data_IF_430515429533
#
_entry.id   IF_430515429533
#
_cell.length_a   1.000
_cell.length_b   1.000
_cell.length_c   1.000
_cell.angle_alpha   90.00
_cell.angle_beta   90.00
_cell.angle_gamma   90.00
#
_symmetry.space_group_name_H-M   'P 1'
#
loop_
_entity.id
_entity.type
_entity.pdbx_description
1 polymer ?
#
# COMPACT_ATOMS: atom_id res chain seq x y z
N UNK A 1 -8.06 -11.73 -14.86
CA UNK A 1 -6.68 -10.87 -13.73
C UNK A 1 -6.99 -11.51 -12.65
N UNK A 2 -5.83 -12.05 -12.23
CA UNK A 2 -5.21 -12.54 -10.85
C UNK A 2 -4.57 -11.21 -9.89
N UNK A 3 -5.44 -11.49 -8.88
CA UNK A 3 -4.85 -10.27 -7.26
C UNK A 3 -5.10 -10.94 -6.31
N UNK A 4 -3.51 -10.47 -5.82
CA UNK A 4 -3.11 -11.31 -4.34
C UNK A 4 -3.29 -10.17 -3.11
N UNK A 5 -3.97 -9.56 -2.08
CA UNK A 5 -3.48 -8.31 -1.22
C UNK A 5 -2.78 -9.24 -0.27
N UNK A 6 -2.12 -7.92 0.02
CA UNK A 6 -1.30 -8.84 1.62
C UNK A 6 -1.20 -7.48 2.20
N UNK A 7 -1.38 -7.98 3.48
CA UNK A 7 -0.94 -7.13 4.60
C UNK A 7 -0.26 -7.91 5.49
N UNK A 8 0.18 -7.55 7.24
CA UNK A 8 1.09 -8.09 7.90
C UNK A 8 0.49 -9.79 8.46
N UNK A 9 -0.50 -10.09 8.93
CA UNK A 9 -0.99 -11.30 9.96
C UNK A 9 -2.36 -11.97 8.95
N UNK A 10 -2.83 -11.25 7.46
CA UNK A 10 -3.69 -11.44 6.75
C UNK A 10 -5.59 -12.33 7.61
N UNK A 11 -5.36 -11.27 8.56
CA UNK A 11 -6.75 -11.30 9.96
C UNK A 11 -7.56 -10.19 9.93
N UNK A 12 -7.28 -8.86 8.84
CA UNK A 12 -7.81 -7.47 8.89
C UNK A 12 -7.61 -7.12 7.88
N UNK A 13 -6.68 -6.36 7.42
CA UNK A 13 -6.88 -5.66 6.01
C UNK A 13 -6.85 -6.14 4.26
N UNK A 14 -5.48 -7.08 4.59
CA UNK A 14 -6.00 -8.08 2.83
C UNK A 14 -7.45 -9.05 3.03
N UNK A 15 -7.71 -9.72 3.97
CA UNK A 15 -8.96 -10.11 3.89
C UNK A 15 -10.25 -9.15 3.43
N UNK A 16 -10.52 -8.04 4.18
CA UNK A 16 -11.10 -7.10 3.59
C UNK A 16 -10.81 -6.69 2.16
N UNK A 17 -9.96 -6.16 1.64
CA UNK A 17 -10.14 -5.91 0.11
C UNK A 17 -10.26 -7.37 -0.77
N UNK A 18 -10.02 -8.42 0.03
CA UNK A 18 -10.42 -9.73 -0.92
C UNK A 18 -11.82 -9.97 -1.04
N UNK A 19 -12.28 -9.58 0.55
CA UNK A 19 -14.21 -9.86 -0.06
C UNK A 19 -15.00 -8.52 -0.61
N UNK A 20 -14.36 -7.62 -0.39
CA UNK A 20 -15.05 -6.18 -1.22
C UNK A 20 -15.14 -6.26 -2.33
N UNK A 21 -14.07 -6.83 -3.33
CA UNK A 21 -13.60 -6.55 -4.65
C UNK A 21 -14.03 -8.11 -4.90
N UNK A 22 -14.65 -9.01 -4.92
CA UNK A 22 -15.30 -10.42 -4.57
C UNK A 22 -16.87 -9.68 -4.69
N UNK A 23 -17.15 -8.89 -3.88
CA UNK A 23 -18.26 -8.72 -3.89
C UNK A 23 -18.72 -7.93 -5.67
N UNK A 24 -17.94 -6.98 -5.68
CA UNK A 24 -17.89 -6.21 -6.91
C UNK A 24 -17.61 -6.97 -8.76
N UNK A 25 -16.57 -7.69 -8.31
CA UNK A 25 -16.55 -8.57 -9.81
C UNK A 25 -16.20 -10.30 -9.31
N UNK A 26 -17.62 -10.58 -10.01
CA UNK A 26 -17.88 -11.67 -9.72
C UNK A 26 -16.69 -12.72 -11.02
N UNK A 27 -16.35 -12.03 -11.70
CA UNK A 27 -15.10 -13.45 -12.71
C UNK A 27 -13.99 -12.85 -12.72
N UNK A 28 -13.47 -12.92 -11.19
CA UNK A 28 -11.88 -12.77 -10.89
C UNK A 28 -11.21 -13.29 -10.40
N UNK A 29 -10.43 -13.84 -9.94
CA UNK A 29 -9.71 -14.53 -9.33
C UNK A 29 -8.69 -13.49 -8.70
N UNK A 30 -9.34 -13.55 -7.26
CA UNK A 30 -8.85 -12.42 -6.02
C UNK A 30 -8.51 -13.32 -4.71
N UNK A 31 -7.31 -13.12 -4.34
CA UNK A 31 -6.53 -13.57 -3.22
C UNK A 31 -6.26 -12.90 -2.14
N UNK A 32 -6.33 -13.36 -0.74
CA UNK A 32 -5.03 -12.50 0.23
C UNK A 32 -4.37 -13.32 0.79
N UNK A 33 -3.02 -12.44 1.43
CA UNK A 33 -2.76 -13.54 2.13
C UNK A 33 -1.57 -12.42 3.43
N UNK A 34 -0.59 -12.70 4.06
CA UNK A 34 -0.13 -12.32 4.97
C UNK A 34 1.83 -12.33 4.97
N UNK A 35 2.29 -11.21 5.32
CA UNK A 35 4.06 -11.46 5.43
C UNK A 35 4.08 -11.88 6.52
N UNK A 36 3.56 -12.41 7.41
CA UNK A 36 3.86 -12.61 8.96
C UNK A 36 2.29 -13.25 9.27
N UNK A 37 1.75 -13.90 8.37
CA UNK A 37 0.50 -14.68 9.21
C UNK A 37 0.74 -16.17 9.62
N UNK A 38 0.03 -16.38 10.57
CA UNK A 38 -0.01 -17.70 11.09
C UNK A 38 -0.94 -18.35 10.20
N UNK A 39 -0.56 -19.39 9.52
CA UNK A 39 -1.59 -20.27 8.99
C UNK A 39 -3.48 -20.49 9.50
N UNK A 40 -4.62 -20.54 8.58
CA UNK A 40 -5.78 -20.87 9.33
C UNK A 40 -6.27 -20.42 10.22
N UNK A 41 -5.87 -18.78 10.85
CA UNK A 41 -6.47 -18.14 11.45
C UNK A 41 -8.05 -17.52 11.32
N UNK A 42 -8.84 -17.29 11.53
CA UNK A 42 -10.16 -16.76 11.33
C UNK A 42 -9.93 -15.27 11.28
N UNK A 43 -10.46 -14.35 10.24
CA UNK A 43 -10.49 -12.78 10.34
C UNK A 43 -10.66 -12.57 11.61
N UNK A 44 -10.21 -11.26 11.78
CA UNK A 44 -11.01 -10.62 13.53
C UNK A 44 -11.86 -10.29 13.05
N UNK A 45 -12.94 -10.45 14.67
CA UNK A 45 -13.80 -10.32 14.40
C UNK A 45 -14.87 -8.89 14.34
N UNK A 46 -13.88 -7.55 14.57
CA UNK A 46 -14.14 -6.43 14.11
C UNK A 46 -13.94 -6.49 12.36
N UNK A 47 -12.99 -6.99 11.73
CA UNK A 47 -13.02 -7.27 10.26
C UNK A 47 -14.17 -7.96 9.63
N UNK A 48 -14.69 -8.84 10.38
CA UNK A 48 -16.40 -9.61 9.81
C UNK A 48 -17.17 -8.60 10.20
N UNK A 49 -17.44 -7.76 11.34
CA UNK A 49 -18.24 -7.06 11.25
C UNK A 49 -18.66 -5.71 10.47
N UNK A 50 -17.53 -5.40 10.40
CA UNK A 50 -17.51 -3.86 9.43
C UNK A 50 -17.36 -4.08 8.19
N UNK A 51 -17.65 -5.43 7.41
CA UNK A 51 -17.97 -5.79 5.96
C UNK A 51 -19.49 -6.54 5.96
N UNK A 52 -19.99 -6.96 7.37
CA UNK A 52 -21.29 -7.33 7.74
C UNK A 52 -22.06 -5.98 7.53
N UNK A 53 -22.07 -5.22 8.10
CA UNK A 53 -22.22 -3.67 7.60
C UNK A 53 -22.72 -3.08 6.32
N UNK A 54 -21.94 -4.26 5.35
CA UNK A 54 -21.92 -3.73 3.84
C UNK A 54 -22.89 -4.92 3.17
N UNK A 55 -23.55 -5.94 4.35
CA UNK A 55 -23.65 -7.49 3.95
C UNK A 55 -22.86 -7.99 3.28
N UNK A 56 -21.42 -7.88 3.31
CA UNK A 56 -20.14 -8.68 2.79
C UNK A 56 -20.41 -10.05 3.80
N UNK A 57 -20.14 -11.47 3.87
CA UNK A 57 -19.86 -12.53 4.63
C UNK A 57 -18.09 -12.81 4.14
N UNK A 58 -17.33 -12.53 5.97
CA UNK A 58 -15.97 -12.96 5.97
C UNK A 58 -15.67 -14.08 6.61
N UNK A 59 -16.56 -14.83 6.90
CA UNK A 59 -16.51 -16.28 8.10
C UNK A 59 -15.49 -17.24 7.59
N UNK A 60 -15.79 -17.76 6.22
CA UNK A 60 -15.42 -18.36 6.00
C UNK A 60 -13.61 -18.20 5.52
N UNK A 61 -12.93 -16.94 5.41
CA UNK A 61 -11.87 -16.16 5.51
C UNK A 61 -10.71 -17.24 6.67
N UNK A 62 -9.51 -17.66 6.19
CA UNK A 62 -8.52 -18.39 6.71
C UNK A 62 -6.97 -17.42 6.07
N UNK A 63 -6.18 -17.13 7.40
CA UNK A 63 -5.57 -16.55 7.12
C UNK A 63 -4.59 -17.53 6.37
N UNK A 64 -2.92 -17.20 5.88
CA UNK A 64 -2.33 -17.67 4.70
C UNK A 64 -1.02 -17.03 4.73
N UNK A 65 -0.24 -17.48 4.90
CA UNK A 65 1.29 -16.70 4.35
C UNK A 65 1.76 -16.80 3.25
N UNK A 66 2.00 -15.51 3.02
CA UNK A 66 2.26 -15.57 1.32
C UNK A 66 3.83 -16.23 0.79
N UNK A 67 3.80 -17.24 0.12
CA UNK A 67 4.57 -17.84 -0.63
C UNK A 67 4.96 -17.58 -1.66
N UNK A 68 6.32 -18.28 -2.15
CA UNK A 68 6.80 -17.64 -3.65
C UNK A 68 5.81 -18.37 -4.91
N UNK A 69 5.32 -19.51 -4.58
CA UNK A 69 4.31 -19.69 -5.32
C UNK A 69 3.10 -19.41 -5.56
N UNK A 70 2.39 -18.38 -4.33
CA UNK A 70 1.31 -17.82 -4.66
C UNK A 70 1.94 -16.54 -5.33
N UNK A 71 2.96 -16.12 -5.44
CA UNK A 71 3.33 -14.97 -6.02
C UNK A 71 3.34 -14.71 -7.35
N UNK A 72 3.84 -16.40 -7.67
CA UNK A 72 3.79 -17.10 -9.20
C UNK A 72 2.70 -17.13 -9.78
N UNK A 73 1.04 -17.28 -9.23
CA UNK A 73 0.00 -17.75 -9.72
C UNK A 73 -0.63 -16.65 -9.97
N UNK A 74 -0.09 -15.62 -9.52
CA UNK A 74 -1.12 -13.57 -9.95
C UNK A 74 -0.47 -12.81 -10.64
N UNK A 75 -1.29 -11.88 -11.31
CA UNK A 75 -0.50 -11.12 -12.29
C UNK A 75 -0.42 -9.81 -11.39
N UNK A 76 -1.34 -9.58 -10.25
CA UNK A 76 -0.47 -8.09 -9.66
C UNK A 76 -0.64 -8.55 -8.13
N UNK A 77 -0.61 -7.74 -7.00
CA UNK A 77 0.08 -7.89 -5.97
C UNK A 77 -0.40 -6.30 -5.32
N UNK A 78 -1.13 -6.30 -4.27
CA UNK A 78 -1.42 -5.22 -3.73
C UNK A 78 -1.29 -5.02 -2.16
N UNK A 79 -0.05 -5.04 -1.75
CA UNK A 79 0.02 -4.53 -0.50
C UNK A 79 -0.49 -3.27 0.13
N UNK A 80 -0.99 -3.76 1.54
CA UNK A 80 -1.35 -2.74 2.56
C UNK A 80 -0.67 -1.53 2.80
N UNK A 81 0.81 -1.67 2.27
CA UNK A 81 1.74 -0.49 3.47
C UNK A 81 3.22 -0.74 2.18
N UNK A 82 3.80 0.75 2.07
CA UNK A 82 5.10 0.57 1.48
C UNK A 82 6.10 -0.84 2.47
N UNK A 83 6.04 -0.55 3.93
CA UNK A 83 6.97 -1.72 4.49
C UNK A 83 6.68 -3.26 4.02
N UNK A 84 5.67 -3.48 3.57
CA UNK A 84 4.74 -4.62 3.29
C UNK A 84 5.26 -5.12 1.32
N UNK A 85 5.31 -4.17 0.57
CA UNK A 85 6.14 -4.06 -0.56
C UNK A 85 7.13 -4.34 -0.55
N UNK A 86 8.19 -3.52 0.34
CA UNK A 86 9.23 -3.61 0.44
C UNK A 86 10.30 -5.13 0.85
N UNK A 87 8.94 -5.23 1.87
CA UNK A 87 9.48 -6.94 2.49
C UNK A 87 9.72 -7.77 1.53
N UNK A 88 8.38 -7.94 0.77
CA UNK A 88 8.56 -8.67 -0.58
C UNK A 88 9.50 -8.58 -1.83
N UNK A 89 9.82 -7.87 -2.13
CA UNK A 89 10.89 -7.42 -3.19
C UNK A 89 12.20 -7.54 -2.53
N UNK A 90 12.46 -7.12 -1.24
CA UNK A 90 13.69 -7.72 -0.37
C UNK A 90 13.48 -9.44 -0.76
N UNK A 91 12.61 -9.86 -0.56
CA UNK A 91 12.78 -11.32 -0.24
C UNK A 91 12.53 -12.03 -1.68
N UNK A 92 11.55 -11.46 -2.55
CA UNK A 92 11.46 -11.93 -3.90
C UNK A 92 11.58 -10.94 -4.77
N UNK A 93 12.67 -10.58 -5.44
CA UNK A 93 13.38 -9.57 -6.21
C UNK A 93 12.69 -9.93 -7.86
N UNK A 94 12.29 -11.29 -7.73
CA UNK A 94 11.82 -11.47 -9.57
C UNK A 94 10.76 -11.27 -9.79
N UNK A 95 9.69 -10.84 -8.44
CA UNK A 95 8.15 -10.26 -8.41
C UNK A 95 8.04 -8.40 -8.58
N UNK A 96 9.13 -8.06 -8.49
CA UNK A 96 9.32 -6.76 -8.54
C UNK A 96 8.19 -6.10 -9.26
N UNK A 97 8.05 -6.10 -10.10
CA UNK A 97 7.53 -5.48 -11.30
C UNK A 97 5.72 -5.51 -11.16
N UNK A 98 5.49 -6.64 -10.23
CA UNK A 98 4.01 -6.71 -10.32
C UNK A 98 3.44 -6.21 -8.82
N UNK A 99 4.50 -6.20 -7.92
CA UNK A 99 4.09 -5.71 -6.58
C UNK A 99 4.08 -4.28 -6.48
N UNK A 100 2.59 -3.87 -5.80
CA UNK A 100 2.25 -2.11 -5.50
C UNK A 100 1.79 -2.17 -4.22
N UNK A 101 1.55 -1.30 -4.05
CA UNK A 101 1.11 -0.80 -2.74
C UNK A 101 -0.38 -0.30 -3.30
N UNK A 102 -1.44 -0.66 -2.40
CA UNK A 102 -2.87 -0.33 -3.18
C UNK A 102 -3.16 0.90 -3.42
N UNK A 103 -2.81 1.58 -2.46
CA UNK A 103 -2.90 3.30 -2.72
C UNK A 103 -1.40 3.56 -4.37
N UNK A 104 -0.65 3.42 -4.24
CA UNK A 104 0.16 3.75 -5.63
C UNK A 104 -0.81 3.32 -6.95
N UNK A 105 -1.07 2.07 -7.10
CA UNK A 105 -1.63 1.13 -8.13
C UNK A 105 -2.83 2.17 -8.21
N UNK A 106 -3.60 2.30 -7.02
CA UNK A 106 -5.29 2.91 -7.43
C UNK A 106 -5.23 4.49 -7.81
N UNK A 107 -4.29 5.15 -7.30
CA UNK A 107 -3.86 6.28 -7.50
C UNK A 107 -3.27 6.83 -9.10
N UNK A 108 -2.02 5.50 -9.28
CA UNK A 108 -1.66 5.59 -10.69
C UNK A 108 -0.46 6.79 -10.67
N UNK A 109 0.70 6.23 -9.46
CA UNK A 109 1.33 6.67 -8.87
C UNK A 109 2.71 5.92 -9.16
N UNK A 110 3.95 6.77 -10.13
CA UNK A 110 4.81 6.33 -10.54
C UNK A 110 5.77 6.47 -8.93
N UNK A 111 5.47 5.53 -8.12
CA UNK A 111 6.74 5.45 -7.10
C UNK A 111 7.92 5.54 -7.38
N UNK A 112 8.67 5.05 -8.49
CA UNK A 112 10.00 5.04 -8.47
C UNK A 112 10.75 5.93 -8.89
N UNK A 113 9.96 6.96 -10.25
CA UNK A 113 10.08 7.71 -10.12
C UNK A 113 10.07 9.09 -9.31
N UNK A 114 9.44 9.07 -8.20
CA UNK A 114 9.37 9.71 -7.26
C UNK A 114 10.76 9.69 -6.07
N UNK A 115 10.44 8.65 -5.76
CA UNK A 115 11.92 8.36 -4.88
C UNK A 115 12.90 8.61 -5.44
N UNK A 116 13.44 8.39 -6.70
CA UNK A 116 14.68 9.10 -8.12
C UNK A 116 14.52 10.67 -7.40
N UNK A 117 13.38 11.03 -7.79
CA UNK A 117 13.14 12.67 -7.90
C UNK A 117 13.55 12.91 -6.30
N UNK A 118 13.50 12.14 -4.98
CA UNK A 118 13.49 12.53 -3.96
C UNK A 118 14.88 12.45 -3.99
N UNK A 119 15.59 11.76 -4.01
CA UNK A 119 17.28 10.87 -4.17
C UNK A 119 17.92 12.69 -5.21
N UNK A 120 17.38 12.94 -6.03
CA UNK A 120 18.12 14.05 -6.66
C UNK A 120 18.31 15.00 -5.91
N UNK A 121 16.79 15.77 -5.34
CA UNK A 121 16.52 16.53 -4.53
C UNK A 121 17.68 16.64 -3.59
N UNK A 122 17.89 15.43 -2.42
CA UNK A 122 18.71 15.28 -1.15
C UNK A 122 19.85 15.56 -1.93
N UNK A 123 20.29 15.20 -2.72
CA UNK A 123 21.78 15.22 -3.63
C UNK A 123 22.39 16.55 -3.58
N UNK A 124 21.19 17.46 -4.32
CA UNK A 124 21.49 18.69 -4.67
C UNK A 124 21.59 19.67 -3.84
N UNK A 125 20.67 18.98 -2.41
CA UNK A 125 20.71 20.23 -0.91
C UNK A 125 21.76 19.61 -0.44
N UNK A 126 22.39 18.26 -0.36
CA UNK A 126 23.83 18.01 0.20
C UNK A 126 25.27 18.37 -0.55
N UNK A 127 24.98 18.51 -1.24
CA UNK A 127 26.24 19.02 -2.28
C UNK A 127 26.21 20.90 -2.19
N UNK A 128 25.10 21.13 -2.15
CA UNK A 128 24.73 22.67 -1.59
C UNK A 128 25.81 23.46 -1.03
N UNK A 129 24.77 22.43 0.69
CA UNK A 129 25.90 22.46 2.19
C UNK A 129 27.11 22.14 1.77
N UNK A 130 28.08 21.39 0.96
CA UNK A 130 29.35 21.28 1.24
C UNK A 130 29.93 22.40 0.70
N UNK A 131 29.54 22.93 -0.40
CA UNK A 131 30.54 23.71 -1.13
C UNK A 131 29.77 25.28 -0.43
N UNK A 132 29.17 25.54 0.83
CA UNK A 132 28.92 26.95 1.33
C UNK A 132 29.66 26.41 3.05
N UNK A 133 30.93 27.28 2.86
CA UNK A 133 31.91 26.81 3.66
C UNK A 133 31.88 27.58 5.16
N UNK A 134 30.63 28.22 5.01
CA UNK A 134 29.76 28.88 6.53
C UNK A 134 28.57 28.18 6.64
N UNK A 135 28.34 27.33 7.56
CA UNK A 135 27.18 26.55 8.03
C UNK A 135 26.60 27.43 9.21
N UNK A 136 26.39 28.40 9.39
CA UNK A 136 26.30 29.98 10.43
C UNK A 136 25.00 30.42 10.04
N UNK A 137 24.14 30.39 8.76
CA UNK A 137 22.83 30.69 8.54
C UNK A 137 21.70 29.73 7.78
N UNK A 138 21.07 28.99 8.70
CA UNK A 138 19.89 28.29 8.19
C UNK A 138 18.93 28.88 7.70
N UNK A 139 19.08 30.40 7.40
CA UNK A 139 17.82 30.74 6.93
C UNK A 139 18.63 31.47 5.43
N UNK A 140 19.49 31.04 5.29
CA UNK A 140 20.21 31.52 3.85
C UNK A 140 20.19 30.30 3.46
N UNK A 141 20.29 28.92 3.81
CA UNK A 141 20.39 27.97 3.16
C UNK A 141 18.60 27.70 2.86
N UNK A 142 17.63 27.92 3.63
CA UNK A 142 16.41 27.71 3.75
C UNK A 142 16.06 28.48 2.32
N UNK A 143 16.72 29.71 2.21
CA UNK A 143 16.18 30.72 0.77
C UNK A 143 16.93 30.08 -0.08
N UNK A 144 18.07 29.70 -0.07
CA UNK A 144 18.88 28.98 -1.44
C UNK A 144 18.09 28.08 -1.81
N UNK A 145 17.56 26.71 -0.93
CA UNK A 145 17.16 25.67 -1.36
C UNK A 145 15.13 25.50 -1.29
N UNK A 146 14.71 26.60 -1.00
CA UNK A 146 13.74 27.07 -0.83
C UNK A 146 12.57 26.34 -1.57
N UNK A 147 12.55 26.43 -2.70
CA UNK A 147 12.24 25.09 -3.76
C UNK A 147 12.01 23.89 -3.79
N UNK A 148 13.32 22.89 -4.12
CA UNK A 148 13.58 21.88 -3.40
C UNK A 148 13.11 21.12 -2.65
N UNK A 149 13.30 22.25 -1.16
CA UNK A 149 12.59 21.86 0.01
C UNK A 149 10.80 21.87 -0.09
N UNK A 150 10.53 22.65 -0.43
CA UNK A 150 9.04 22.84 -0.87
C UNK A 150 8.89 21.36 -1.43
N UNK A 151 9.39 20.93 -2.83
CA UNK A 151 8.89 20.13 -3.32
C UNK A 151 9.41 18.23 -3.07
N UNK A 152 10.42 18.60 -2.23
CA UNK A 152 11.10 17.46 -1.07
C UNK A 152 9.53 16.99 -0.57
N UNK A 153 8.64 18.08 0.26
CA UNK A 153 8.07 18.24 1.16
C UNK A 153 6.54 17.40 0.88
N UNK A 154 6.24 18.23 -0.48
CA UNK A 154 5.18 17.49 -0.95
C UNK A 154 5.75 16.04 -1.63
N UNK A 155 6.67 15.60 -1.92
CA UNK A 155 6.99 14.19 -2.89
C UNK A 155 6.69 13.19 -0.99
N UNK A 156 7.72 13.37 -0.23
CA UNK A 156 7.59 12.84 1.09
C UNK A 156 6.02 12.56 1.39
N UNK A 157 5.06 13.53 1.64
CA UNK A 157 3.85 13.91 1.96
C UNK A 157 3.32 12.84 1.10
N UNK A 158 3.28 12.56 0.00
CA UNK A 158 3.01 11.73 -1.09
C UNK A 158 3.27 10.11 -0.69
N UNK A 159 4.46 9.92 -0.43
CA UNK A 159 4.99 8.76 0.21
C UNK A 159 4.20 8.19 1.45
N UNK A 160 4.09 9.35 2.64
CA UNK A 160 3.31 9.02 3.85
C UNK A 160 2.04 8.22 3.73
N UNK A 161 1.77 9.25 2.75
CA UNK A 161 -0.41 8.57 2.19
C UNK A 161 -0.17 7.31 1.55
N UNK A 162 0.46 6.57 1.18
CA UNK A 162 0.29 5.25 0.59
C UNK A 162 -0.11 4.29 1.43
N UNK A 163 0.18 4.32 2.51
CA UNK A 163 -0.10 3.24 3.80
C UNK A 163 -1.63 2.84 4.05
N UNK A 164 -2.37 2.20 4.05
CA UNK A 164 -3.94 1.98 4.21
C UNK A 164 -3.26 1.24 6.06
N UNK A 165 -4.19 2.60 7.05
CA UNK A 165 -4.28 2.74 7.90
C UNK A 165 -4.66 1.25 8.67
N UNK A 166 -3.52 0.76 9.93
CA UNK A 166 -3.90 -0.11 10.78
C UNK A 166 -4.32 -0.51 11.61
N UNK A 167 -5.66 -1.67 11.38
CA UNK A 167 -6.76 -1.13 12.33
C UNK A 167 -6.48 -2.04 13.31
N UNK A 168 -5.80 -2.90 13.55
CA UNK A 168 -5.36 -4.14 14.40
C UNK A 168 -5.03 -3.75 16.31
N UNK A 169 -6.17 -4.52 16.79
CA UNK A 169 -6.32 -4.43 17.94
C UNK A 169 -7.54 -2.89 18.32
N UNK A 170 -7.89 -1.69 17.41
CA UNK A 170 -8.48 -1.27 17.47
C UNK A 170 -10.01 -1.31 17.31
N UNK A 171 -10.87 -0.28 17.72
CA UNK A 171 -12.28 -0.66 17.92
C UNK A 171 -12.76 -0.68 16.56
N UNK A 172 -13.82 -1.07 16.67
CA UNK A 172 -14.90 -1.15 15.48
C UNK A 172 -15.49 -0.42 14.15
N UNK A 173 -14.95 1.09 14.86
CA UNK A 173 -15.12 2.50 13.90
C UNK A 173 -13.39 2.34 13.50
N UNK A 174 -12.54 1.84 13.85
CA UNK A 174 -11.08 1.80 12.87
C UNK A 174 -11.40 1.06 11.84
N UNK A 175 -11.63 -0.61 11.91
CA UNK A 175 -11.39 -0.87 11.22
C UNK A 175 -12.91 -0.80 10.25
N UNK A 176 -14.01 -0.03 10.22
CA UNK A 176 -14.88 0.79 9.29
C UNK A 176 -14.19 1.59 8.57
N UNK A 177 -13.48 2.76 9.21
CA UNK A 177 -12.63 3.79 8.53
C UNK A 177 -11.39 3.14 7.60
N UNK A 178 -10.72 1.81 7.56
CA UNK A 178 -9.78 1.15 7.05
C UNK A 178 -10.64 0.68 6.27
N UNK A 179 -11.76 0.02 6.40
CA UNK A 179 -12.60 -0.27 5.34
C UNK A 179 -13.18 0.78 4.08
N UNK A 180 -13.71 1.62 4.38
CA UNK A 180 -13.76 2.41 3.39
C UNK A 180 -12.80 3.27 2.90
N UNK A 181 -11.17 3.34 3.62
CA UNK A 181 -10.23 3.76 3.05
C UNK A 181 -10.29 2.56 1.83
N UNK A 182 -9.90 1.38 1.98
CA UNK A 182 -9.66 0.09 1.30
C UNK A 182 -10.48 0.23 0.34
N UNK A 183 -12.16 0.34 0.73
CA UNK A 183 -12.92 0.35 -0.61
C UNK A 183 -12.80 1.61 -1.86
N UNK A 184 -13.02 2.49 -1.22
CA UNK A 184 -12.63 3.93 -1.95
C UNK A 184 -11.34 3.49 -3.39
N UNK A 185 -10.24 2.75 -2.75
CA UNK A 185 -8.82 2.67 -3.47
C UNK A 185 -9.00 1.20 -4.40
N UNK A 186 -10.04 0.48 -4.01
CA UNK A 186 -10.68 -0.65 -4.76
C UNK A 186 -11.37 -0.10 -5.86
N UNK A 187 -12.35 0.48 -5.69
CA UNK A 187 -13.19 1.25 -6.71
C UNK A 187 -12.90 1.99 -7.48
N UNK A 188 -11.38 2.58 -7.49
CA UNK A 188 -10.57 3.58 -8.52
C UNK A 188 -10.12 2.52 -9.17
N UNK A 189 -9.54 1.14 -8.86
CA UNK A 189 -8.65 0.32 -9.44
C UNK A 189 -9.80 -0.66 -10.32
N UNK A 190 -11.40 -0.68 -10.17
CA UNK A 190 -12.55 -1.57 -10.97
C UNK A 190 -12.59 -0.58 -12.15
N UNK A 191 -12.63 0.93 -11.64
CA UNK A 191 -12.85 1.85 -13.21
C UNK A 191 -11.93 2.18 -13.80
N UNK A 192 -10.75 1.86 -13.51
CA UNK A 192 -9.47 1.96 -14.57
C UNK A 192 -9.17 0.49 -15.44
N UNK A 193 -9.72 -0.64 -14.92
CA UNK A 193 -10.05 -1.52 -15.47
C UNK A 193 -10.82 -1.88 -16.47
N UNK A 194 -11.96 -1.09 -16.51
CA UNK A 194 -13.26 -1.59 -17.28
C UNK A 194 -12.95 -0.43 -18.16
N UNK A 195 -11.96 0.75 -18.21
CA UNK A 195 -11.76 2.07 -19.33
C UNK A 195 -10.60 1.53 -20.07
N UNK A 196 -10.14 0.30 -19.94
CA UNK A 196 -9.40 -0.41 -20.54
C UNK A 196 -9.41 -1.59 -21.49
N UNK A 197 -11.15 -1.42 -21.18
CA UNK A 197 -11.64 -2.41 -22.19
C UNK A 197 -12.33 -1.96 -23.27
#
# INVERSE_FOLDING_TARGET
MKVLFVCTGNTCRSPMAEAYIKEKIKEGYFLSAGTDAIDNLPASENAVLALKDLGIELKEHRSQQITKEKLAEVDLVLTMTLRHKNRLINQYPEFKDKIFTLKEYAKGIDLESIIKRIAELESIIIQGKELSSDEKNLEELKSKFKNELEELQKLYKIVEELDVADPFGGTLDDYRLTLQEIKEHIDLIIEKLESKN
#
